data_IF_630460405852
#
_entry.id   IF_630460405852
#
_cell.length_a   1.000
_cell.length_b   1.000
_cell.length_c   1.000
_cell.angle_alpha   90.00
_cell.angle_beta   90.00
_cell.angle_gamma   90.00
#
_symmetry.space_group_name_H-M   'P 1'
#
loop_
_entity.id
_entity.type
_entity.pdbx_description
1 polymer ?
#
# COMPACT_ATOMS: atom_id res chain seq x y z
N UNK A 1 -9.99 -42.53 -0.19
CA UNK A 1 -9.55 -41.63 -1.91
C UNK A 1 -10.10 -40.42 -2.11
N UNK A 2 -10.07 -40.00 -1.26
CA UNK A 2 -10.53 -38.19 -2.08
C UNK A 2 -10.03 -37.04 -1.45
N UNK A 3 -8.99 -37.05 -0.88
CA UNK A 3 -7.71 -35.93 -0.83
C UNK A 3 -7.15 -35.78 -2.00
N UNK A 4 -7.08 -36.30 -3.45
CA UNK A 4 -6.05 -35.99 -4.21
C UNK A 4 -6.67 -34.89 -5.18
N UNK A 5 -8.05 -35.32 -5.52
CA UNK A 5 -8.79 -34.15 -6.51
C UNK A 5 -8.91 -32.95 -6.09
N UNK A 6 -9.07 -32.40 -4.79
CA UNK A 6 -9.10 -31.32 -4.20
C UNK A 6 -8.02 -29.96 -4.54
N UNK A 7 -6.78 -30.74 -4.26
CA UNK A 7 -5.04 -30.11 -4.57
C UNK A 7 -4.97 -29.87 -5.92
N UNK A 8 -5.68 -30.94 -7.30
CA UNK A 8 -5.53 -30.89 -8.58
C UNK A 8 -6.06 -29.68 -9.09
N UNK A 9 -7.62 -29.30 -8.74
CA UNK A 9 -8.43 -28.34 -9.08
C UNK A 9 -8.41 -27.06 -8.59
N UNK A 10 -7.31 -26.68 -7.41
CA UNK A 10 -7.34 -25.60 -6.97
C UNK A 10 -5.88 -25.11 -7.67
N UNK A 11 -5.42 -26.20 -7.88
CA UNK A 11 -3.47 -25.76 -8.73
C UNK A 11 -3.69 -25.10 -10.39
N UNK A 12 -5.01 -25.91 -10.83
CA UNK A 12 -5.81 -25.51 -12.28
C UNK A 12 -6.63 -24.34 -12.17
N UNK A 13 -7.10 -23.94 -11.15
CA UNK A 13 -7.59 -22.65 -11.24
C UNK A 13 -6.95 -21.70 -11.14
N UNK A 14 -5.85 -21.69 -10.35
CA UNK A 14 -4.71 -20.83 -10.51
C UNK A 14 -3.90 -20.69 -11.21
N UNK A 15 -3.82 -21.48 -12.03
CA UNK A 15 -3.00 -21.33 -13.58
C UNK A 15 -3.51 -21.06 -14.59
N UNK A 16 -4.81 -20.99 -14.43
CA UNK A 16 -6.16 -20.76 -15.72
C UNK A 16 -6.08 -19.00 -15.26
N UNK A 17 -6.28 -18.71 -13.74
CA UNK A 17 -6.38 -17.79 -13.53
C UNK A 17 -4.74 -16.60 -13.97
N UNK A 18 -3.29 -17.02 -13.47
CA UNK A 18 -2.60 -16.50 -13.86
C UNK A 18 -2.45 -16.82 -15.48
N UNK A 19 -2.44 -17.67 -16.04
CA UNK A 19 -2.69 -18.28 -17.87
C UNK A 19 -3.84 -16.75 -18.59
N UNK A 20 -5.20 -16.45 -18.13
CA UNK A 20 -5.63 -15.35 -18.24
C UNK A 20 -5.34 -13.90 -18.12
N UNK A 21 -4.79 -14.15 -17.42
CA UNK A 21 -3.98 -12.42 -17.38
C UNK A 21 -2.63 -11.92 -17.99
N UNK A 22 -2.26 -13.23 -17.97
CA UNK A 22 -0.54 -13.09 -18.38
C UNK A 22 -0.20 -13.66 -19.93
N UNK A 23 -1.60 -14.49 -20.09
CA UNK A 23 -1.29 -14.99 -22.06
C UNK A 23 -2.53 -14.94 -22.53
N UNK A 24 -2.70 -13.62 -22.27
CA UNK A 24 -4.33 -12.82 -23.21
C UNK A 24 -3.51 -12.74 -24.62
N UNK A 25 -4.05 -13.53 -25.70
CA UNK A 25 -3.66 -13.92 -26.89
C UNK A 25 -3.87 -11.93 -27.53
N UNK A 26 -2.46 -11.59 -28.02
CA UNK A 26 -2.47 -10.19 -28.42
C UNK A 26 -3.52 -9.85 -29.53
N UNK A 27 -4.97 -9.03 -28.77
CA UNK A 27 -5.84 -8.95 -29.11
C UNK A 27 -5.77 -7.44 -30.57
N UNK A 28 -6.30 -7.27 -31.30
CA UNK A 28 -5.78 -6.53 -32.13
C UNK A 28 -5.73 -5.14 -31.79
N UNK A 29 -4.76 -4.13 -31.90
CA UNK A 29 -3.95 -2.81 -31.77
C UNK A 29 -4.93 -2.01 -30.65
N UNK A 30 -5.48 -2.37 -29.71
CA UNK A 30 -6.21 -1.72 -29.14
C UNK A 30 -6.28 -1.76 -27.47
N UNK A 31 -5.72 -2.70 -27.19
CA UNK A 31 -5.01 -2.82 -25.50
C UNK A 31 -4.09 -1.96 -24.90
N UNK A 32 -4.09 -1.65 -23.74
CA UNK A 32 -3.15 -0.88 -22.68
C UNK A 32 -1.34 -1.22 -23.16
N UNK A 33 -0.28 0.24 -23.42
CA UNK A 33 0.84 -0.40 -23.66
C UNK A 33 1.68 -0.69 -22.84
N UNK A 34 1.49 -1.08 -21.57
CA UNK A 34 1.76 -1.99 -20.33
C UNK A 34 0.74 -2.58 -19.36
N UNK A 35 0.64 -3.59 -19.18
CA UNK A 35 -0.21 -4.27 -18.12
C UNK A 35 0.25 -4.11 -16.93
N UNK A 36 -0.19 -3.66 -16.11
CA UNK A 36 0.20 -3.17 -14.36
C UNK A 36 -0.82 -4.27 -13.43
N UNK A 37 -0.29 -5.28 -13.05
CA UNK A 37 -1.00 -6.12 -12.06
C UNK A 37 -0.28 -5.48 -10.65
N UNK A 38 -1.24 -5.45 -9.70
CA UNK A 38 -1.19 -5.02 -8.32
C UNK A 38 -0.77 -5.92 -7.60
N UNK A 39 0.33 -6.47 -7.05
CA UNK A 39 0.53 -7.44 -6.09
C UNK A 39 0.28 -7.17 -5.12
N UNK A 40 -0.86 -7.22 -4.26
CA UNK A 40 -1.58 -7.65 -2.92
C UNK A 40 -0.39 -8.10 -2.04
N UNK A 41 0.57 -9.17 -2.35
CA UNK A 41 1.31 -9.99 -1.22
C UNK A 41 2.53 -9.05 -0.68
N UNK A 42 2.07 -7.72 -0.29
CA UNK A 42 3.43 -6.71 0.93
C UNK A 42 3.12 -7.92 2.01
N UNK A 43 3.61 -8.78 2.17
CA UNK A 43 3.98 -9.55 3.63
C UNK A 43 4.17 -8.17 4.57
N UNK A 44 3.17 -7.21 5.17
CA UNK A 44 3.47 -6.39 5.81
C UNK A 44 3.62 -6.69 6.97
N UNK A 45 5.45 -6.55 7.98
CA UNK A 45 5.82 -7.36 9.01
C UNK A 45 4.81 -5.63 10.09
N UNK A 46 5.22 -4.85 9.79
CA UNK A 46 4.47 -3.85 10.55
C UNK A 46 3.68 -2.67 9.91
N UNK A 47 2.66 -2.10 10.35
CA UNK A 47 1.97 -0.97 10.01
C UNK A 47 1.06 -0.73 10.94
N UNK A 48 0.75 1.07 10.55
CA UNK A 48 -0.15 1.76 11.43
C UNK A 48 -1.44 2.11 10.56
N UNK A 49 -2.63 1.77 10.72
CA UNK A 49 -4.08 2.16 10.53
C UNK A 49 -4.69 2.38 11.09
N UNK A 50 -5.06 3.99 10.50
CA UNK A 50 -6.41 4.87 11.46
C UNK A 50 -8.00 3.97 10.65
N UNK A 51 -8.52 4.08 11.69
CA UNK A 51 -10.12 3.94 11.15
C UNK A 51 -10.74 5.32 11.14
N UNK A 52 -11.93 5.54 10.41
CA UNK A 52 -13.10 6.85 10.20
C UNK A 52 -13.51 6.64 11.91
N UNK A 53 -14.04 5.30 12.16
CA UNK A 53 -14.84 5.43 13.58
C UNK A 53 -14.05 4.19 14.74
N UNK A 54 -14.50 4.55 15.93
CA UNK A 54 -13.99 3.69 16.96
C UNK A 54 -14.77 2.41 17.00
N UNK A 55 -13.48 1.82 16.49
CA UNK A 55 -13.83 0.48 16.88
C UNK A 55 -14.20 -0.33 18.42
N UNK A 56 -14.89 -1.14 18.68
CA UNK A 56 -14.86 -1.46 19.99
C UNK A 56 -14.63 -3.31 19.97
N UNK A 57 -13.46 -3.67 19.49
CA UNK A 57 -12.90 -5.25 19.19
C UNK A 57 -13.08 -5.87 21.13
N UNK A 58 -14.20 -7.09 20.96
CA UNK A 58 -13.68 -8.16 22.34
C UNK A 58 -12.84 -8.62 22.29
N UNK A 59 -11.92 -9.26 23.24
CA UNK A 59 -11.10 -10.03 23.55
C UNK A 59 -10.99 -11.18 22.47
N UNK A 60 -12.46 -12.02 22.28
CA UNK A 60 -12.28 -12.95 20.99
C UNK A 60 -11.81 -12.47 19.49
N UNK A 61 -12.40 -11.15 19.53
CA UNK A 61 -11.73 -10.58 18.00
C UNK A 61 -10.61 -10.65 17.95
N UNK A 62 -9.87 -9.77 19.02
CA UNK A 62 -8.70 -9.39 19.05
C UNK A 62 -7.90 -10.45 18.75
N UNK A 63 -8.06 -11.78 19.41
CA UNK A 63 -7.65 -13.41 18.85
C UNK A 63 -7.77 -13.65 17.61
N UNK A 64 -8.82 -13.24 17.14
CA UNK A 64 -8.76 -13.72 15.22
C UNK A 64 -8.13 -13.05 14.64
N UNK A 65 -7.97 -11.97 15.20
CA UNK A 65 -7.15 -10.82 14.17
C UNK A 65 -5.65 -10.97 14.57
N UNK A 66 -4.85 -11.89 13.62
CA UNK A 66 -3.47 -12.46 13.79
C UNK A 66 -2.89 -11.22 13.78
N UNK A 67 -1.66 -10.33 14.15
CA UNK A 67 -0.63 -9.45 13.95
C UNK A 67 -0.05 -9.77 12.96
N UNK A 68 0.43 -10.67 12.51
CA UNK A 68 1.75 -11.04 11.51
C UNK A 68 0.71 -11.61 10.09
N UNK A 69 -0.06 -11.51 9.99
CA UNK A 69 -1.12 -11.67 8.68
C UNK A 69 -2.29 -10.57 8.44
N UNK A 70 -2.58 -11.05 7.13
CA UNK A 70 -3.47 -9.75 6.05
C UNK A 70 -4.67 -9.78 6.66
N UNK A 71 -5.15 -10.47 7.69
CA UNK A 71 -6.71 -10.43 7.90
C UNK A 71 -7.28 -9.36 8.66
N UNK A 72 -5.85 -8.89 9.65
CA UNK A 72 -6.04 -8.21 10.20
C UNK A 72 -6.09 -6.41 9.85
N UNK A 73 -5.10 -6.06 8.92
CA UNK A 73 -4.91 -5.19 7.89
C UNK A 73 -6.38 -5.33 7.18
N UNK A 74 -6.40 -6.25 6.18
CA UNK A 74 -7.48 -5.88 5.32
C UNK A 74 -9.13 -5.70 6.32
N UNK A 75 -9.33 -6.17 7.41
CA UNK A 75 -10.46 -6.05 8.12
C UNK A 75 -10.68 -4.57 8.26
N UNK A 76 -9.53 -4.20 8.68
CA UNK A 76 -9.36 -2.12 8.67
C UNK A 76 -9.51 -1.58 7.61
N UNK A 77 -8.60 -2.37 6.52
CA UNK A 77 -8.95 -1.57 5.07
C UNK A 77 -10.38 -1.79 4.16
N UNK A 78 -11.04 -2.84 4.75
CA UNK A 78 -12.35 -2.77 4.48
C UNK A 78 -13.08 -1.88 5.31
N UNK A 79 -12.73 -1.42 6.33
CA UNK A 79 -13.28 -0.43 7.13
C UNK A 79 -13.78 1.04 7.16
N UNK A 80 -12.72 1.10 6.30
CA UNK A 80 -12.54 2.61 5.65
C UNK A 80 -10.78 3.26 6.28
N UNK A 81 -10.70 2.26 6.73
CA UNK A 81 -8.78 2.64 7.81
C UNK A 81 -8.05 2.56 5.78
N UNK A 82 -6.79 3.41 6.84
CA UNK A 82 -5.75 3.98 5.93
C UNK A 82 -4.72 3.88 6.43
N UNK A 83 -3.69 3.52 5.36
CA UNK A 83 -1.99 3.62 6.74
C UNK A 83 -1.54 4.92 6.58
N UNK A 84 -0.74 5.06 7.57
CA UNK A 84 0.13 6.17 7.92
C UNK A 84 1.15 6.26 8.40
N UNK A 85 2.27 7.10 8.63
CA UNK A 85 2.52 8.26 7.52
C UNK A 85 2.36 8.31 6.20
N UNK A 86 2.88 6.59 5.32
CA UNK A 86 3.11 6.29 4.94
C UNK A 86 2.54 5.18 4.51
N UNK A 87 1.77 5.04 2.83
CA UNK A 87 1.58 3.72 2.45
C UNK A 87 2.30 3.44 1.32
N UNK A 88 2.48 2.14 1.35
CA UNK A 88 3.37 1.26 0.57
C UNK A 88 2.26 0.34 -0.89
N UNK A 89 2.79 0.55 -2.43
CA UNK A 89 1.94 -0.39 -3.62
C UNK A 89 2.97 -0.60 -3.81
N UNK A 90 3.08 -1.83 -4.28
CA UNK A 90 3.75 -2.70 -5.04
C UNK A 90 3.24 -3.55 -6.34
N UNK A 91 4.08 -3.17 -7.75
CA UNK A 91 2.97 -3.11 -8.31
C UNK A 91 4.12 -4.60 -9.33
N UNK A 92 3.96 -4.56 -10.64
CA UNK A 92 4.33 -5.39 -11.35
C UNK A 92 3.84 -4.70 -12.76
N UNK A 93 5.26 -4.03 -13.45
CA UNK A 93 4.61 -4.01 -14.90
C UNK A 93 5.22 -4.17 -15.92
N UNK A 94 4.08 -4.63 -16.88
CA UNK A 94 5.34 -5.60 -18.42
C UNK A 94 4.70 -4.94 -19.34
N UNK A 95 5.78 -4.41 -20.57
CA UNK A 95 5.90 -3.73 -21.58
C UNK A 95 4.38 -4.97 -22.22
N UNK A 96 3.47 -4.04 -23.18
CA UNK A 96 2.75 -4.93 -24.04
C UNK A 96 2.62 -4.66 -25.09
N UNK A 97 3.87 -4.28 -25.65
CA UNK A 97 3.80 -3.96 -27.72
C UNK A 97 4.78 -4.59 -28.08
N UNK A 98 5.11 -5.02 -29.26
CA UNK A 98 6.04 -5.34 -30.22
C UNK A 98 7.21 -4.74 -30.22
N UNK A 99 7.17 -3.26 -30.05
CA UNK A 99 8.29 -2.40 -29.58
C UNK A 99 8.39 -1.71 -28.26
N UNK A 100 9.50 -1.13 -28.09
CA UNK A 100 9.92 -0.85 -26.53
C UNK A 100 8.27 0.47 -26.42
N UNK A 101 7.76 0.40 -24.79
CA UNK A 101 7.24 1.69 -24.69
C UNK A 101 7.94 2.09 -23.13
N UNK A 102 8.04 3.52 -23.06
CA UNK A 102 8.96 4.03 -22.32
C UNK A 102 7.45 4.50 -20.96
N UNK A 103 7.58 4.48 -19.76
CA UNK A 103 7.33 4.83 -18.49
C UNK A 103 7.73 5.89 -18.52
N UNK A 104 7.40 7.59 -18.53
CA UNK A 104 8.04 8.60 -18.54
C UNK A 104 7.21 9.56 -17.72
N UNK A 105 6.54 9.04 -16.49
CA UNK A 105 5.83 10.18 -15.57
C UNK A 105 5.04 9.17 -14.53
N UNK A 106 5.17 9.16 -13.38
CA UNK A 106 3.85 8.34 -12.33
C UNK A 106 3.31 9.60 -11.21
N UNK A 107 2.14 9.94 -10.76
CA UNK A 107 1.54 10.97 -10.63
C UNK A 107 0.67 10.77 -9.87
N UNK A 108 0.78 10.35 -8.15
CA UNK A 108 -0.45 10.38 -7.07
C UNK A 108 -1.43 11.38 -7.40
N UNK A 109 -2.51 10.98 -8.10
CA UNK A 109 -3.29 12.49 -8.14
C UNK A 109 -4.44 12.35 -6.92
N UNK A 110 -4.79 13.05 -6.50
CA UNK A 110 -5.70 13.19 -5.05
C UNK A 110 -6.77 13.44 -5.72
N UNK A 111 -8.21 12.44 -5.09
CA UNK A 111 -9.03 12.79 -5.40
C UNK A 111 -9.59 13.53 -4.67
N UNK A 112 -9.45 13.12 -3.45
CA UNK A 112 -9.57 14.21 -2.07
C UNK A 112 -9.07 13.59 -0.90
N UNK A 113 -8.76 15.23 -0.06
CA UNK A 113 -8.13 15.05 1.12
C UNK A 113 -9.22 15.85 2.16
N UNK A 114 -8.67 15.47 3.09
CA UNK A 114 -10.04 16.22 4.82
C UNK A 114 -8.64 15.84 5.97
N UNK A 115 -9.33 16.04 6.85
CA UNK A 115 -8.60 15.66 8.52
C UNK A 115 -8.56 14.29 8.83
N UNK A 116 -7.15 13.76 9.30
CA UNK A 116 -6.84 12.59 9.59
C UNK A 116 -7.70 12.04 10.57
N UNK A 117 -7.47 10.31 9.90
CA UNK A 117 -8.18 9.65 10.51
C UNK A 117 -7.88 9.64 12.28
N UNK A 118 -9.64 9.54 13.26
CA UNK A 118 -9.11 9.95 14.43
C UNK A 118 -10.10 8.27 15.44
N UNK A 119 -10.97 7.57 14.67
CA UNK A 119 -11.57 6.98 15.25
C UNK A 119 -10.61 5.66 16.17
N UNK A 120 -9.87 4.75 15.53
CA UNK A 120 -9.14 3.69 16.25
C UNK A 120 -7.90 3.59 15.23
N UNK A 121 -6.98 3.30 16.41
CA UNK A 121 -5.09 3.22 15.60
C UNK A 121 -4.65 1.57 15.63
N UNK A 122 -4.45 0.89 14.56
CA UNK A 122 -3.98 -0.37 14.81
C UNK A 122 -2.65 0.11 14.60
N UNK A 123 -1.79 -0.47 15.46
CA UNK A 123 -0.23 -0.28 15.35
C UNK A 123 0.41 -1.36 15.48
N UNK A 124 0.95 -2.04 14.41
CA UNK A 124 1.95 -2.88 14.37
C UNK A 124 2.99 -2.36 14.15
N UNK A 125 4.00 -2.83 15.01
CA UNK A 125 5.39 -2.41 14.68
C UNK A 125 6.38 -3.77 14.36
N UNK A 126 7.50 -3.68 13.89
CA UNK A 126 8.01 -4.75 12.89
C UNK A 126 9.78 -4.02 13.18
N UNK A 127 10.43 -4.96 12.60
CA UNK A 127 12.08 -4.83 13.18
C UNK A 127 12.58 -4.92 12.10
N UNK A 128 12.30 -4.22 10.55
CA UNK A 128 13.05 -4.34 9.19
C UNK A 128 11.99 -4.34 8.06
N UNK A 129 13.04 -4.11 6.93
CA UNK A 129 12.38 -4.45 5.69
C UNK A 129 13.48 -4.10 4.77
N UNK A 130 13.32 -4.75 3.27
CA UNK A 130 13.59 -4.77 2.18
C UNK A 130 14.01 -3.73 0.85
N UNK A 131 15.01 -3.67 0.72
CA UNK A 131 15.62 -2.22 -1.05
C UNK A 131 14.73 -3.17 -1.96
N UNK A 132 13.85 -2.14 -3.10
CA UNK A 132 13.56 -2.33 -4.09
C UNK A 132 13.61 -0.85 -5.01
N UNK A 133 13.55 -0.96 -6.36
CA UNK A 133 13.21 0.67 -7.11
C UNK A 133 12.08 1.10 -6.33
N UNK A 134 12.04 2.27 -5.55
CA UNK A 134 11.36 2.91 -4.89
C UNK A 134 10.89 4.44 -5.48
N UNK A 135 10.14 5.00 -5.56
CA UNK A 135 9.43 6.38 -5.95
C UNK A 135 9.06 6.84 -4.26
N UNK A 136 8.62 7.83 -4.16
CA UNK A 136 8.70 8.48 -2.83
C UNK A 136 7.18 9.92 -3.70
N UNK A 137 5.81 9.82 -3.50
CA UNK A 137 5.02 10.71 -3.49
C UNK A 137 4.41 11.56 -1.91
N UNK A 138 4.82 12.77 -2.34
CA UNK A 138 4.59 13.81 -1.14
C UNK A 138 2.70 14.07 -1.13
N UNK A 139 1.74 13.64 -0.79
CA UNK A 139 0.57 14.08 -1.19
C UNK A 139 -0.39 15.36 0.07
N UNK A 140 1.22 15.81 0.59
CA UNK A 140 0.52 17.57 0.71
C UNK A 140 1.34 18.38 -0.05
N UNK A 141 1.84 18.17 -0.81
CA UNK A 141 2.49 19.23 -2.17
C UNK A 141 0.99 19.06 -3.30
N UNK A 142 1.43 20.54 -3.69
CA UNK A 142 0.11 20.42 -5.03
C UNK A 142 -0.31 19.99 -5.86
N UNK A 143 0.94 19.07 -6.32
CA UNK A 143 1.22 17.89 -7.65
C UNK A 143 1.84 16.85 -6.88
N UNK A 144 1.62 15.59 -6.54
CA UNK A 144 2.36 14.78 -6.07
C UNK A 144 3.23 13.53 -7.29
N UNK A 145 4.20 14.27 -8.00
CA UNK A 145 4.99 13.72 -8.77
C UNK A 145 5.52 12.76 -7.96
N UNK A 146 6.23 11.26 -9.09
CA UNK A 146 7.39 10.37 -8.53
C UNK A 146 8.44 11.37 -8.35
N UNK A 147 8.92 10.71 -6.63
CA UNK A 147 10.19 11.98 -6.23
C UNK A 147 11.30 10.31 -5.91
N UNK A 148 12.49 10.91 -6.26
CA UNK A 148 13.73 9.95 -6.10
C UNK A 148 13.36 9.29 -4.84
N UNK A 149 14.16 8.27 -4.18
CA UNK A 149 14.10 7.98 -3.05
C UNK A 149 15.40 7.90 -2.54
N UNK A 150 15.14 8.92 -0.80
CA UNK A 150 15.77 9.23 -0.14
C UNK A 150 16.08 10.34 0.77
N UNK A 151 16.31 10.92 1.60
CA UNK A 151 16.35 11.84 2.20
C UNK A 151 14.92 12.34 3.10
N UNK A 152 15.31 12.78 4.39
CA UNK A 152 13.79 12.68 5.58
C UNK A 152 12.73 13.50 4.83
N UNK A 153 13.35 14.91 3.97
CA UNK A 153 12.27 15.89 3.81
C UNK A 153 12.08 15.68 2.12
N UNK A 154 10.44 15.20 2.02
CA UNK A 154 10.45 14.69 0.49
C UNK A 154 10.11 16.11 -0.60
N UNK A 155 10.10 16.82 -0.32
CA UNK A 155 9.97 18.62 -1.18
C UNK A 155 11.10 18.87 -1.28
N UNK A 156 12.29 18.15 -0.70
CA UNK A 156 13.91 18.74 -1.01
C UNK A 156 13.86 17.79 -2.54
N UNK A 157 13.53 16.66 -2.58
CA UNK A 157 13.56 15.78 -3.28
C UNK A 157 13.34 15.56 -4.90
N UNK A 158 14.00 15.37 -5.72
CA UNK A 158 14.20 15.34 -7.77
C UNK A 158 13.03 14.83 -8.01
N UNK A 159 13.03 15.04 -8.92
CA UNK A 159 11.89 14.00 -9.90
C UNK A 159 11.87 12.99 -10.56
N UNK A 160 11.99 11.75 -9.72
CA UNK A 160 12.56 10.74 -10.19
C UNK A 160 12.02 10.63 -11.99
N UNK A 161 11.14 11.45 -13.01
CA UNK A 161 11.55 11.16 -14.30
C UNK A 161 11.89 12.32 -14.64
N UNK A 162 12.54 12.82 -13.64
CA UNK A 162 13.61 14.25 -14.95
C UNK A 162 14.90 13.48 -15.59
N UNK A 163 15.05 12.51 -14.74
CA UNK A 163 17.00 11.68 -15.53
C UNK A 163 16.36 10.57 -15.64
N UNK A 164 15.10 9.91 -15.38
CA UNK A 164 15.02 8.67 -15.38
C UNK A 164 14.12 8.30 -16.64
N UNK A 165 13.93 6.78 -16.87
CA UNK A 165 12.71 6.32 -17.86
C UNK A 165 12.99 5.04 -17.61
N UNK A 166 11.29 3.81 -17.72
CA UNK A 166 11.16 2.67 -17.56
C UNK A 166 10.67 2.29 -18.81
N UNK A 167 11.51 1.81 -19.58
CA UNK A 167 11.76 1.25 -20.43
C UNK A 167 11.35 -0.59 -20.84
N UNK A 168 10.32 -0.71 -21.54
CA UNK A 168 9.54 -2.06 -21.40
C UNK A 168 9.93 -2.34 -22.44
N UNK A 169 10.21 -3.42 -22.98
CA UNK A 169 9.52 -4.39 -24.38
C UNK A 169 8.80 -5.50 -24.00
N UNK A 170 8.17 -6.13 -24.95
CA UNK A 170 7.02 -6.86 -24.72
C UNK A 170 7.68 -8.47 -23.83
N UNK A 171 6.74 -8.61 -22.88
CA UNK A 171 6.93 -9.85 -21.55
C UNK A 171 7.76 -9.08 -20.83
N UNK A 172 8.61 -7.98 -20.71
CA UNK A 172 9.70 -7.61 -20.28
C UNK A 172 8.68 -7.21 -18.84
N UNK A 173 9.41 -7.57 -17.66
CA UNK A 173 8.72 -6.79 -16.32
C UNK A 173 9.56 -6.25 -15.55
N UNK A 174 8.73 -5.22 -14.69
CA UNK A 174 10.05 -4.37 -13.60
C UNK A 174 8.79 -4.30 -12.30
N UNK A 175 9.63 -4.67 -11.28
CA UNK A 175 8.52 -4.48 -9.98
C UNK A 175 9.16 -2.98 -9.50
N UNK A 176 7.62 -2.40 -9.77
CA UNK A 176 7.97 -1.02 -8.75
C UNK A 176 7.74 -1.07 -7.45
N UNK A 177 8.01 -0.35 -6.30
CA UNK A 177 7.59 0.23 -4.98
C UNK A 177 7.37 1.44 -5.01
N UNK A 178 5.78 1.77 -4.70
CA UNK A 178 5.44 3.27 -4.51
C UNK A 178 4.62 3.51 -3.28
N UNK A 179 5.88 4.36 -2.52
CA UNK A 179 5.59 5.43 -1.07
C UNK A 179 4.66 6.23 -1.16
N UNK A 180 3.52 6.67 -1.06
CA UNK A 180 3.00 7.66 -1.24
C UNK A 180 2.91 8.16 0.46
N UNK A 181 3.30 9.63 0.80
CA UNK A 181 3.27 9.78 2.48
C UNK A 181 2.13 11.37 2.67
N UNK A 182 1.40 11.02 3.38
CA UNK A 182 1.19 12.51 4.26
C UNK A 182 1.48 12.84 5.70
N UNK A 183 1.71 13.67 5.85
CA UNK A 183 1.64 14.62 7.40
C UNK A 183 0.69 14.85 8.27
N UNK A 184 0.07 15.64 7.00
CA UNK A 184 -1.03 17.03 7.48
C UNK A 184 -2.51 15.83 7.24
N UNK A 185 -2.68 15.12 6.41
CA UNK A 185 -3.83 14.89 5.92
C UNK A 185 -4.30 12.96 6.01
N UNK A 186 -5.43 12.72 5.73
CA UNK A 186 -6.11 12.30 4.87
C UNK A 186 -6.45 12.21 3.66
N UNK A 187 -5.72 11.38 2.63
CA UNK A 187 -6.06 11.35 1.01
C UNK A 187 -6.19 10.18 0.53
N UNK A 188 -6.89 10.29 -0.46
CA UNK A 188 -7.63 9.79 -1.10
C UNK A 188 -6.85 9.99 -3.03
N UNK A 189 -6.45 8.79 -3.34
CA UNK A 189 -5.79 9.03 -4.51
C UNK A 189 -5.75 7.90 -5.35
N UNK A 190 -5.55 8.27 -6.69
CA UNK A 190 -4.83 6.95 -7.94
C UNK A 190 -3.78 7.47 -8.51
N UNK A 191 -3.27 6.67 -9.09
CA UNK A 191 -1.66 6.47 -9.48
C UNK A 191 -1.85 6.45 -11.22
N UNK A 192 -1.41 7.62 -11.90
CA UNK A 192 -1.57 8.11 -13.17
C UNK A 192 -0.02 8.09 -13.90
N UNK A 193 0.19 6.82 -14.55
CA UNK A 193 1.00 6.68 -15.44
C UNK A 193 1.71 7.51 -16.37
N UNK A 194 1.96 8.05 -17.43
CA UNK A 194 2.37 8.81 -18.27
C UNK A 194 3.40 7.33 -19.48
N UNK A 195 3.17 7.21 -20.31
CA UNK A 195 3.05 6.11 -21.50
C UNK A 195 3.42 6.28 -22.37
N UNK A 196 5.00 6.66 -22.89
CA UNK A 196 5.27 6.72 -24.22
C UNK A 196 5.00 5.18 -25.29
N UNK A 197 4.06 4.96 -25.97
CA UNK A 197 3.75 4.15 -27.15
C UNK A 197 4.15 4.81 -28.78
N UNK A 198 4.93 4.32 -28.90
CA UNK A 198 5.94 4.72 -30.40
C UNK A 198 5.89 6.12 -30.93
N UNK A 199 4.77 6.98 -31.26
CA UNK A 199 4.60 8.04 -31.41
C UNK A 199 3.40 9.25 -30.62
N UNK A 200 2.93 8.60 -30.04
CA UNK A 200 1.86 8.25 -29.03
C UNK A 200 1.95 9.14 -27.73
N UNK A 201 1.42 9.22 -26.67
CA UNK A 201 1.36 9.06 -25.28
C UNK A 201 0.30 9.22 -24.54
N UNK A 202 0.41 7.92 -23.89
CA UNK A 202 -1.17 7.46 -23.22
C UNK A 202 -1.09 7.47 -21.55
N UNK A 203 -1.92 8.03 -21.07
CA UNK A 203 -2.22 8.44 -19.24
C UNK A 203 -2.97 6.75 -18.53
N UNK A 204 -2.46 6.27 -18.15
CA UNK A 204 -3.01 4.95 -17.38
C UNK A 204 -3.02 4.75 -16.20
N UNK A 205 -4.28 4.72 -15.40
CA UNK A 205 -4.97 4.99 -14.29
C UNK A 205 -4.84 3.56 -13.60
N UNK A 206 -3.98 3.64 -12.25
CA UNK A 206 -4.19 2.33 -11.87
C UNK A 206 -4.87 2.46 -10.18
N UNK A 207 -5.65 2.13 -9.20
CA UNK A 207 -6.56 2.50 -8.39
C UNK A 207 -6.09 0.82 -8.08
N UNK A 208 -6.83 0.60 -6.12
CA UNK A 208 -6.74 -0.49 -5.38
C UNK A 208 -8.52 -1.23 -5.93
N UNK A 209 -8.14 -1.81 -7.10
CA UNK A 209 -9.67 -3.08 -7.83
C UNK A 209 -10.91 -1.87 -7.37
N UNK A 210 -10.68 -0.72 -8.27
CA UNK A 210 -11.69 0.07 -8.59
C UNK A 210 -11.90 1.07 -7.18
N UNK A 211 -11.35 1.09 -6.54
CA UNK A 211 -11.52 2.15 -4.92
C UNK A 211 -9.72 3.00 -5.16
N UNK A 212 -9.99 4.30 -4.62
CA UNK A 212 -8.56 5.00 -4.92
C UNK A 212 -7.86 4.27 -3.57
N UNK A 213 -6.81 4.52 -3.55
CA UNK A 213 -5.63 3.93 -2.75
C UNK A 213 -5.44 5.16 -1.29
N UNK A 214 -5.33 5.07 -0.37
CA UNK A 214 -5.69 5.70 0.68
C UNK A 214 -4.52 5.62 1.65
N UNK A 215 -4.05 7.01 1.98
CA UNK A 215 -3.46 7.49 3.25
C UNK A 215 -3.93 8.12 3.99
N UNK A 216 -3.03 8.00 5.47
CA UNK A 216 -3.56 9.49 6.89
C UNK A 216 -2.61 9.58 7.24
N UNK A 217 -2.36 10.83 7.68
CA UNK A 217 -1.34 11.18 9.10
C UNK A 217 -1.70 11.13 9.82
N UNK A 218 -0.57 10.53 10.93
CA UNK A 218 -1.29 10.03 12.38
C UNK A 218 -1.03 11.19 13.00
N UNK A 219 -2.30 11.00 14.13
CA UNK A 219 -2.20 11.99 14.94
C UNK A 219 -1.20 11.46 16.16
N UNK A 220 -1.72 11.97 17.54
CA UNK A 220 -1.19 11.93 18.94
C UNK A 220 -1.77 10.92 19.17
N UNK A 221 -1.05 10.10 20.16
CA UNK A 221 -2.15 8.94 21.04
C UNK A 221 -3.64 9.02 21.37
N UNK A 222 -3.73 10.16 22.43
CA UNK A 222 -4.91 10.73 23.28
C UNK A 222 -5.82 11.52 21.96
N UNK A 223 -5.35 11.67 21.00
CA UNK A 223 -6.73 12.04 19.64
C UNK A 223 -7.45 10.46 19.35
N UNK A 224 -7.00 9.52 19.30
CA UNK A 224 -7.95 8.24 19.07
C UNK A 224 -8.72 7.87 19.76
N UNK A 225 -10.01 7.52 19.06
CA UNK A 225 -11.27 6.93 19.88
C UNK A 225 -10.90 5.42 20.32
N UNK A 226 -9.53 4.72 19.94
CA UNK A 226 -9.10 3.48 21.11
C UNK A 226 -8.09 2.95 19.95
N UNK A 227 -6.90 2.56 21.17
CA UNK A 227 -5.76 1.86 20.53
C UNK A 227 -5.58 0.57 20.84
N UNK A 228 -4.81 -0.06 19.49
CA UNK A 228 -4.26 -1.48 19.51
C UNK A 228 -2.93 -1.38 19.08
N UNK A 229 -2.02 -2.24 19.95
CA UNK A 229 -1.13 -2.79 19.56
C UNK A 229 -1.08 -3.79 18.89
N UNK A 230 0.17 -3.93 18.58
CA UNK A 230 0.45 -5.24 17.75
C UNK A 230 1.89 -5.72 17.44
N UNK A 231 2.35 -6.86 17.07
CA UNK A 231 3.84 -7.12 16.39
C UNK A 231 4.68 -6.59 17.48
N UNK A 232 5.92 -6.30 17.18
CA UNK A 232 7.15 -6.47 17.92
C UNK A 232 6.34 -6.09 19.51
N UNK A 233 5.99 -4.36 19.68
CA UNK A 233 5.52 -3.92 20.69
C UNK A 233 4.76 -5.59 21.70
N UNK A 234 4.09 -6.19 21.03
CA UNK A 234 3.50 -6.97 22.14
C UNK A 234 3.87 -8.52 22.08
N UNK A 235 5.22 -8.59 21.81
CA UNK A 235 6.23 -9.81 22.15
C UNK A 235 5.98 -10.63 23.06
N UNK A 236 5.80 -10.05 24.35
CA UNK A 236 5.80 -10.02 25.99
C UNK A 236 4.01 -10.50 26.09
N UNK A 237 3.84 -10.14 25.36
CA UNK A 237 1.93 -11.06 25.35
C UNK A 237 1.60 -11.57 24.53
N UNK A 238 2.78 -12.55 23.85
CA UNK A 238 1.77 -13.42 23.33
C UNK A 238 1.64 -12.81 21.44
N UNK A 239 2.41 -11.90 21.31
CA UNK A 239 2.48 -10.89 19.97
C UNK A 239 0.93 -11.10 19.30
N UNK A 240 -0.12 -10.91 20.23
CA UNK A 240 -1.36 -10.52 19.83
C UNK A 240 -1.61 -9.22 19.36
N UNK A 241 -3.09 -8.59 19.05
CA UNK A 241 -3.92 -7.57 19.65
C UNK A 241 -3.63 -6.98 20.73
N UNK A 242 -3.40 -5.84 21.87
CA UNK A 242 -3.10 -5.55 22.84
C UNK A 242 -4.34 -4.14 23.08
N UNK A 243 -5.66 -3.94 23.47
CA UNK A 243 -5.81 -2.42 23.59
C UNK A 243 -5.71 -1.95 24.66
N UNK A 244 -5.60 -0.50 24.27
CA UNK A 244 -4.72 0.30 25.81
C UNK A 244 -5.96 1.41 25.91
N UNK A 245 -6.11 2.10 26.52
CA UNK A 245 -6.41 3.22 26.81
C UNK A 245 -5.44 4.50 25.81
N UNK A 246 -6.52 5.49 25.10
CA UNK A 246 -5.47 6.78 24.71
C UNK A 246 -4.84 7.23 25.20
N UNK A 247 -5.44 7.49 26.58
CA UNK A 247 -5.07 8.79 27.42
C UNK A 247 -3.73 8.72 28.06
N UNK A 248 -3.61 6.86 28.43
CA UNK A 248 -2.50 7.11 29.25
C UNK A 248 -1.28 7.24 28.17
N UNK A 249 -1.03 6.81 26.79
CA UNK A 249 0.13 7.77 26.56
C UNK A 249 -0.03 9.17 25.79
N UNK A 250 -0.56 10.01 26.36
CA UNK A 250 -0.86 11.53 26.15
C UNK A 250 -0.50 11.61 24.77
N UNK A 251 0.29 12.89 24.90
CA UNK A 251 0.57 13.36 23.07
C UNK A 251 1.42 12.54 22.53
N UNK A 252 1.94 11.47 22.82
CA UNK A 252 2.99 10.94 21.98
C UNK A 252 2.90 10.42 20.56
N UNK A 253 3.51 10.61 19.87
CA UNK A 253 3.34 10.61 18.28
C UNK A 253 4.13 8.99 17.87
N UNK A 254 2.11 8.36 17.26
CA UNK A 254 2.66 6.59 17.35
C UNK A 254 4.17 6.55 16.09
N UNK A 255 4.52 7.25 15.47
CA UNK A 255 4.98 6.84 14.65
C UNK A 255 7.19 6.71 15.38
N UNK A 256 7.00 7.49 16.07
CA UNK A 256 7.96 7.78 16.91
C UNK A 256 7.90 6.85 18.15
N UNK A 257 7.00 6.27 18.52
CA UNK A 257 6.77 5.34 19.48
C UNK A 257 7.88 4.25 19.70
N UNK A 258 8.50 4.39 20.71
CA UNK A 258 9.47 2.87 20.72
C UNK A 258 9.33 1.97 21.42
N UNK A 259 8.25 2.39 23.03
CA UNK A 259 7.96 1.71 23.76
C UNK A 259 7.85 0.81 23.76
N UNK A 260 7.64 -0.50 24.66
CA UNK A 260 7.02 -1.78 25.11
C UNK A 260 5.72 -1.50 25.38
N UNK A 261 4.86 -1.83 25.07
CA UNK A 261 3.51 -1.82 25.93
C UNK A 261 2.65 -3.06 26.88
N UNK A 262 2.86 -3.02 28.17
CA UNK A 262 3.04 -4.15 29.08
C UNK A 262 1.28 -4.28 28.28
N UNK A 263 1.56 -5.65 28.99
CA UNK A 263 0.32 -6.61 28.76
C UNK A 263 -0.67 -6.12 30.20
#
# INVERSE_FOLDING_TARGET
MSGAIAAAVLAAFGQDIYNSIFHRPPGPLGGLPVLIDHSSEIVREGYFVALPQKAQLQNSQLKSLSTGKPEAYDWAMARGGAEGPRTSIKLVVEGHREHAVKIIGVEAVKERCHEPLSGSLFAAYSAGGEENISMLFDLDAPRSLAKEPGGEDPSMLSDYFEVHSISLTRGEQQTLVLNATSEKRYCEFKLKFTVVDGKSTVAQWVDDSGRPFRVTSLRKFNEYGSLYFGGVSTYQCGGGWVRRDPQSFGDQNPYSFSGGVGC
#
